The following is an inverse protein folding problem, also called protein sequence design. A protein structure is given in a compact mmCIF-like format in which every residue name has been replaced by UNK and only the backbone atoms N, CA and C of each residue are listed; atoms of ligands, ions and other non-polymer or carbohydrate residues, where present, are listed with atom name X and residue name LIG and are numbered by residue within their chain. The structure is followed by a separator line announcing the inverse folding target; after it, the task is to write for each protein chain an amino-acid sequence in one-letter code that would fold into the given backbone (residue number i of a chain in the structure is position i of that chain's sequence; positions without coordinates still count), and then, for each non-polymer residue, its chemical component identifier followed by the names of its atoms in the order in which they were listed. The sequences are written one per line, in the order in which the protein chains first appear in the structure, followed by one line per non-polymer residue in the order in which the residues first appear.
data_IF_020092833849
#
_entry.id   IF_020092833849
#
_cell.length_a   1.000
_cell.length_b   1.000
_cell.length_c   1.000
_cell.angle_alpha   90.00
_cell.angle_beta   90.00
_cell.angle_gamma   90.00
#
_symmetry.space_group_name_H-M   'P 1'
#
loop_
_entity.id
_entity.type
_entity.pdbx_description
1 polymer ?
#
# COMPACT_ATOMS: atom_id res chain seq x y z
N UNK A 1 14.87 20.47 -24.62
CA UNK A 1 13.48 21.30 -24.06
C UNK A 1 12.33 21.31 -24.73
N UNK A 2 12.43 21.32 -26.32
CA UNK A 2 11.38 21.13 -27.33
C UNK A 2 10.24 19.29 -27.17
N UNK A 3 11.74 18.40 -26.50
CA UNK A 3 11.05 17.49 -26.81
C UNK A 3 10.17 16.90 -25.09
N UNK A 4 10.79 17.81 -23.95
CA UNK A 4 10.20 17.67 -22.87
C UNK A 4 8.38 18.31 -22.83
N UNK A 5 8.51 19.63 -23.54
CA UNK A 5 7.27 20.21 -23.71
C UNK A 5 6.35 19.45 -24.93
N UNK A 6 6.79 18.89 -25.72
CA UNK A 6 6.15 17.30 -26.69
C UNK A 6 5.57 16.71 -25.59
N UNK A 7 6.23 15.74 -24.32
CA UNK A 7 6.10 15.25 -23.55
C UNK A 7 5.12 15.43 -23.00
N UNK A 8 5.07 16.63 -22.17
CA UNK A 8 4.05 17.33 -21.61
C UNK A 8 2.84 18.24 -22.20
N UNK A 9 2.79 17.95 -23.43
CA UNK A 9 1.54 18.13 -24.63
C UNK A 9 0.89 17.05 -24.42
N UNK A 10 1.51 15.63 -24.57
CA UNK A 10 1.26 14.62 -24.98
C UNK A 10 0.29 13.94 -23.72
N UNK A 11 1.13 14.40 -22.42
CA UNK A 11 0.48 13.93 -21.03
C UNK A 11 -0.78 14.82 -20.89
N UNK A 12 -0.72 15.82 -21.02
CA UNK A 12 -1.56 16.74 -20.53
C UNK A 12 -2.63 16.31 -21.95
N UNK A 13 -2.58 16.03 -22.89
CA UNK A 13 -4.12 15.63 -23.97
C UNK A 13 -4.43 14.15 -23.41
N UNK A 14 -3.66 13.25 -22.74
CA UNK A 14 -4.14 11.85 -22.43
C UNK A 14 -4.62 12.01 -21.20
N UNK A 15 -4.44 13.03 -20.46
CA UNK A 15 -4.64 13.67 -18.68
C UNK A 15 -5.71 12.98 -18.42
N UNK A 16 -7.27 13.67 -18.82
CA UNK A 16 -8.22 13.26 -19.33
C UNK A 16 -8.90 11.48 -19.33
N UNK A 17 -8.12 11.42 -20.12
CA UNK A 17 -8.39 9.48 -20.61
C UNK A 17 -7.91 8.86 -19.46
N UNK A 18 -6.72 8.85 -18.70
CA UNK A 18 -5.13 8.07 -18.21
C UNK A 18 -5.71 8.63 -16.66
N UNK A 19 -6.52 9.87 -16.34
CA UNK A 19 -6.74 10.43 -14.64
C UNK A 19 -5.37 10.73 -14.28
N UNK A 20 -4.61 10.25 -15.05
CA UNK A 20 -2.68 10.16 -13.88
C UNK A 20 -2.19 12.24 -13.66
N UNK A 21 -1.83 12.00 -12.64
CA UNK A 21 -1.09 13.57 -12.92
C UNK A 21 -0.26 14.06 -13.63
N UNK A 22 -0.65 15.58 -13.61
CA UNK A 22 0.28 16.17 -14.61
C UNK A 22 2.03 16.83 -13.85
N UNK A 23 2.87 16.07 -14.41
CA UNK A 23 4.09 16.06 -14.22
C UNK A 23 4.43 17.59 -14.93
N UNK A 24 5.66 17.80 -14.01
CA UNK A 24 5.99 19.21 -13.85
C UNK A 24 7.20 19.56 -15.40
N UNK A 25 7.40 20.27 -16.32
CA UNK A 25 8.36 20.16 -17.57
C UNK A 25 9.99 20.03 -16.86
N UNK A 26 10.18 20.91 -16.13
CA UNK A 26 11.63 20.65 -15.01
C UNK A 26 11.73 18.88 -14.92
N UNK A 27 10.85 18.36 -14.21
CA UNK A 27 11.11 16.94 -13.99
C UNK A 27 10.91 15.99 -15.02
N UNK A 28 10.13 16.73 -16.33
CA UNK A 28 10.28 15.69 -17.73
C UNK A 28 11.51 16.17 -18.12
N UNK A 29 12.33 17.27 -18.39
CA UNK A 29 13.47 17.37 -18.51
C UNK A 29 14.97 16.45 -17.97
N UNK A 30 14.74 16.08 -16.59
CA UNK A 30 15.53 14.72 -16.45
C UNK A 30 15.35 13.50 -16.60
N UNK A 31 14.59 13.36 -17.25
CA UNK A 31 13.95 11.82 -18.12
C UNK A 31 14.37 11.50 -19.20
N UNK A 32 14.95 13.04 -20.38
CA UNK A 32 15.50 12.89 -21.32
C UNK A 32 17.36 12.89 -20.81
N UNK A 33 17.88 12.13 -21.72
CA UNK A 33 19.21 11.37 -21.48
C UNK A 33 19.58 12.56 -22.22
N UNK A 34 20.66 13.99 -21.21
CA UNK A 34 21.39 14.58 -21.97
C UNK A 34 22.74 14.41 -22.50
N UNK A 35 22.76 13.37 -22.50
CA UNK A 35 24.70 12.82 -23.13
C UNK A 35 24.33 11.29 -24.38
N UNK A 36 23.34 11.06 -25.19
CA UNK A 36 23.00 9.68 -25.67
C UNK A 36 22.61 10.64 -27.05
N UNK A 37 23.57 10.20 -28.21
CA UNK A 37 23.89 10.39 -29.62
C UNK A 37 21.94 10.03 -30.22
N UNK A 38 21.34 9.08 -29.49
CA UNK A 38 20.00 8.92 -29.62
C UNK A 38 18.96 9.16 -28.68
N UNK A 39 18.39 9.79 -29.32
CA UNK A 39 16.60 10.36 -27.97
C UNK A 39 16.12 8.96 -28.14
N UNK A 40 15.54 8.45 -27.12
CA UNK A 40 14.16 7.56 -27.32
C UNK A 40 13.10 7.87 -27.95
N UNK A 41 12.34 7.27 -28.88
CA UNK A 41 11.37 7.11 -29.63
C UNK A 41 10.42 7.97 -28.06
N UNK A 42 9.00 8.46 -28.84
CA UNK A 42 8.33 9.31 -27.95
C UNK A 42 7.19 8.75 -27.45
N UNK A 43 6.78 7.45 -27.62
CA UNK A 43 6.32 6.60 -27.26
C UNK A 43 6.69 5.74 -26.23
N UNK A 44 8.34 5.53 -25.69
CA UNK A 44 8.77 4.67 -24.63
C UNK A 44 9.21 5.63 -23.19
N UNK A 45 9.48 7.28 -24.16
CA UNK A 45 9.57 8.19 -23.23
C UNK A 45 8.38 8.19 -22.47
N UNK A 46 7.34 8.41 -22.70
CA UNK A 46 5.52 8.79 -22.51
C UNK A 46 5.38 7.48 -21.51
N UNK A 47 6.04 5.96 -21.44
CA UNK A 47 6.31 5.19 -20.85
C UNK A 47 6.83 5.18 -19.83
N UNK A 48 7.57 5.86 -19.60
CA UNK A 48 9.11 5.46 -18.48
C UNK A 48 8.42 6.87 -17.88
N UNK A 49 7.75 8.02 -18.33
CA UNK A 49 7.52 9.12 -17.12
C UNK A 49 6.07 8.73 -16.91
N UNK A 50 5.48 7.89 -17.26
CA UNK A 50 3.88 7.24 -16.73
C UNK A 50 4.70 6.37 -15.55
N UNK A 51 5.68 5.20 -15.58
CA UNK A 51 6.11 4.70 -14.54
C UNK A 51 6.38 5.16 -13.89
N UNK A 52 7.58 5.99 -14.07
CA UNK A 52 8.44 6.99 -12.94
C UNK A 52 7.55 7.80 -12.10
N UNK A 53 6.78 8.85 -12.68
CA UNK A 53 5.21 9.07 -12.17
C UNK A 53 4.78 8.55 -10.75
N UNK A 54 3.99 7.63 -11.35
CA UNK A 54 3.04 6.42 -10.53
C UNK A 54 4.71 5.74 -9.05
N UNK A 55 5.84 5.42 -9.68
CA UNK A 55 6.77 5.50 -8.17
C UNK A 55 7.29 6.44 -7.68
N UNK A 56 7.27 7.53 -7.66
CA UNK A 56 7.68 8.87 -6.93
C UNK A 56 6.40 9.28 -5.63
N UNK A 57 7.15 9.76 -5.18
CA UNK A 57 6.52 10.56 -4.26
C UNK A 57 5.48 11.55 -4.65
N UNK A 58 4.32 11.91 -4.48
CA UNK A 58 3.51 13.17 -5.36
C UNK A 58 3.62 14.06 -4.21
N UNK A 59 4.28 14.07 -2.86
CA UNK A 59 4.08 15.56 -2.37
C UNK A 59 5.92 16.11 -2.67
N UNK A 60 6.38 15.23 -3.61
CA UNK A 60 8.03 15.83 -3.94
C UNK A 60 7.62 17.61 -4.73
N UNK A 61 8.76 18.49 -3.82
CA UNK A 61 8.20 19.73 -4.58
C UNK A 61 9.08 19.47 -5.75
N UNK A 62 8.16 20.47 -7.38
CA UNK A 62 8.97 20.25 -8.17
C UNK A 62 8.32 18.91 -9.24
N UNK A 63 7.63 18.06 -8.49
CA UNK A 63 7.83 16.78 -9.63
C UNK A 63 6.31 17.09 -10.29
N UNK A 64 4.96 17.60 -10.06
CA UNK A 64 4.08 18.17 -10.56
C UNK A 64 4.17 19.42 -10.83
N UNK A 65 3.37 19.70 -12.08
CA UNK A 65 2.65 21.00 -12.15
C UNK A 65 1.97 21.67 -11.08
N UNK A 66 2.38 23.01 -10.66
CA UNK A 66 1.89 23.76 -9.11
C UNK A 66 0.32 24.02 -9.50
N UNK A 67 -0.07 24.81 -11.06
CA UNK A 67 -1.39 24.43 -11.38
C UNK A 67 -2.34 22.92 -11.18
N UNK A 68 -1.72 22.42 -11.29
CA UNK A 68 -2.61 20.88 -11.26
C UNK A 68 -2.42 20.55 -10.07
N UNK A 69 -1.89 20.77 -8.95
CA UNK A 69 -1.61 20.01 -7.35
C UNK A 69 -2.58 21.37 -7.06
N UNK A 70 -2.79 22.71 -7.37
CA UNK A 70 -3.55 23.54 -6.73
C UNK A 70 -5.30 22.74 -7.39
N UNK A 71 -5.39 22.33 -8.36
CA UNK A 71 -6.94 22.22 -8.64
C UNK A 71 -7.39 20.77 -8.45
N UNK A 72 -6.17 19.45 -8.05
CA UNK A 72 -6.29 18.26 -7.64
C UNK A 72 -6.01 17.49 -6.22
N UNK A 73 -5.90 19.38 -5.37
CA UNK A 73 -5.50 18.59 -4.19
C UNK A 73 -6.71 18.54 -2.87
N UNK A 74 -6.79 18.54 -1.74
CA UNK A 74 -8.22 18.42 -1.08
C UNK A 74 -8.24 19.99 -1.15
N UNK A 75 -9.36 20.28 -0.70
CA UNK A 75 -10.16 21.25 0.22
C UNK A 75 -9.09 21.96 1.49
N UNK A 76 -8.50 22.86 1.34
CA UNK A 76 -7.54 23.56 3.01
C UNK A 76 -8.32 23.03 4.07
N UNK A 77 -10.01 23.40 4.43
CA UNK A 77 -10.68 23.45 5.18
C UNK A 77 -10.82 21.52 6.01
N UNK A 78 -10.75 20.30 5.18
CA UNK A 78 -10.69 19.58 5.73
C UNK A 78 -9.70 19.07 6.80
N UNK A 79 -8.07 19.60 6.73
CA UNK A 79 -7.42 19.23 7.35
C UNK A 79 -7.71 19.44 9.26
N UNK A 80 -8.49 20.31 9.26
CA UNK A 80 -8.34 20.88 10.79
C UNK A 80 -8.77 20.23 11.95
N UNK A 81 -9.29 18.82 11.77
CA UNK A 81 -10.23 18.04 12.52
C UNK A 81 -9.26 17.60 13.31
N UNK A 82 -7.36 17.12 12.70
CA UNK A 82 -6.66 15.85 13.27
C UNK A 82 -5.20 16.30 13.92
N UNK A 83 -5.37 17.78 14.33
CA UNK A 83 -4.19 18.57 14.89
C UNK A 83 -4.08 19.40 16.04
N UNK A 84 -5.34 19.53 16.01
CA UNK A 84 -5.36 20.72 17.76
C UNK A 84 -6.86 20.46 18.36
N UNK A 85 -6.18 19.46 19.40
CA UNK A 85 -7.65 19.61 20.10
C UNK A 85 -7.23 20.88 21.13
N UNK A 86 -8.47 21.91 19.96
CA UNK A 86 -8.82 22.85 20.40
C UNK A 86 -10.64 23.27 20.30
N UNK A 87 -11.15 22.75 21.37
CA UNK A 87 -12.63 23.39 21.39
C UNK A 87 -12.75 24.85 20.65
N UNK A 88 -13.70 24.98 19.45
CA UNK A 88 -14.83 26.07 19.43
C UNK A 88 -15.06 26.00 18.35
N UNK A 89 -16.51 25.28 18.19
CA UNK A 89 -17.83 25.85 17.54
C UNK A 89 -18.94 25.51 17.57
N UNK A 90 -19.84 25.44 17.68
CA UNK A 90 -21.38 24.95 17.69
C UNK A 90 -21.92 25.42 16.01
N UNK A 91 -21.87 24.38 14.80
CA UNK A 91 -22.39 24.73 13.64
C UNK A 91 -21.56 24.53 12.19
N UNK A 92 -21.14 23.32 12.33
CA UNK A 92 -20.77 22.28 11.18
C UNK A 92 -19.79 21.19 11.00
N UNK A 93 -19.79 20.91 13.17
CA UNK A 93 -18.72 19.16 12.52
C UNK A 93 -19.74 18.16 12.49
N UNK A 94 -19.26 17.49 11.36
CA UNK A 94 -20.14 16.61 10.80
C UNK A 94 -21.21 16.13 9.70
N UNK A 95 -21.08 17.02 8.99
CA UNK A 95 -21.69 16.85 7.39
C UNK A 95 -21.08 16.65 6.57
N UNK A 96 -21.72 15.69 5.75
CA UNK A 96 -21.22 14.93 4.83
C UNK A 96 -21.15 16.16 3.52
N UNK A 97 -19.21 15.92 3.35
CA UNK A 97 -18.97 16.73 2.21
C UNK A 97 -18.81 15.45 0.75
N UNK A 98 -18.65 16.04 -0.19
CA UNK A 98 -18.55 15.79 -1.63
C UNK A 98 -17.12 16.42 -2.26
N UNK A 99 -16.42 15.68 -2.94
CA UNK A 99 -15.58 15.83 -3.02
C UNK A 99 -15.93 16.72 -4.84
N UNK A 100 -15.76 17.81 -5.21
CA UNK A 100 -15.95 19.01 -6.42
C UNK A 100 -14.89 18.53 -7.92
N UNK A 101 -13.62 17.81 -7.28
CA UNK A 101 -13.17 17.40 -8.20
C UNK A 101 -12.14 15.95 -7.79
N UNK A 102 -11.68 15.95 -9.35
CA UNK A 102 -10.72 14.36 -9.10
C UNK A 102 -9.65 14.74 -8.59
N UNK A 103 -9.26 13.90 -7.18
CA UNK A 103 -7.95 13.71 -6.33
C UNK A 103 -7.11 12.81 -6.12
N UNK A 104 -6.08 12.67 -7.33
CA UNK A 104 -4.70 11.66 -6.82
C UNK A 104 -3.87 11.76 -5.81
N UNK A 105 -4.31 10.34 -4.56
CA UNK A 105 -3.62 9.99 -3.80
C UNK A 105 -2.71 9.26 -3.51
N UNK A 106 -2.14 9.27 -2.88
CA UNK A 106 -1.12 7.92 -2.42
C UNK A 106 -1.41 7.29 -1.13
N UNK A 107 -0.80 6.25 -0.94
CA UNK A 107 -1.18 5.29 0.65
C UNK A 107 -0.28 5.41 0.73
N UNK A 108 -0.30 6.14 2.59
CA UNK A 108 0.79 5.81 3.30
C UNK A 108 0.67 4.65 4.39
N UNK A 109 -0.55 4.55 4.90
CA UNK A 109 -0.80 3.02 5.48
C UNK A 109 -2.18 2.41 5.52
N UNK A 110 -2.02 1.09 5.43
CA UNK A 110 -3.36 0.33 5.52
C UNK A 110 -3.44 -0.70 6.51
N UNK A 111 -4.80 -0.35 7.24
CA UNK A 111 -5.21 -1.66 8.31
C UNK A 111 -6.16 -2.14 8.16
N UNK A 112 -6.80 -3.40 8.70
CA UNK A 112 -7.77 -4.42 8.40
C UNK A 112 -8.28 -4.19 9.44
N UNK A 113 -9.48 -3.52 9.59
CA UNK A 113 -10.04 -3.32 10.70
C UNK A 113 -10.98 -4.47 11.36
N UNK A 114 -11.11 -5.76 10.82
CA UNK A 114 -11.97 -6.82 11.03
C UNK A 114 -10.89 -7.48 11.91
N UNK A 115 -9.59 -7.15 11.80
CA UNK A 115 -8.41 -8.14 13.20
C UNK A 115 -8.14 -7.16 14.11
N UNK A 116 -7.96 -7.60 15.23
CA UNK A 116 -7.60 -7.28 16.41
C UNK A 116 -6.30 -6.91 16.18
N UNK A 117 -5.92 -5.41 16.81
CA UNK A 117 -4.43 -5.38 16.74
C UNK A 117 -3.62 -6.23 17.60
N UNK A 118 -4.18 -6.71 18.57
CA UNK A 118 -3.79 -7.48 19.80
C UNK A 118 -3.26 -8.84 18.79
N UNK A 119 -4.27 -9.38 18.27
CA UNK A 119 -4.30 -10.47 17.44
C UNK A 119 -2.65 -10.21 16.38
N UNK A 120 -2.62 -8.85 15.77
CA UNK A 120 -2.12 -9.11 14.42
C UNK A 120 -0.37 -8.98 15.18
N UNK A 121 -0.07 -8.15 16.63
CA UNK A 121 0.86 -8.36 17.37
C UNK A 121 1.72 -9.97 17.77
N UNK A 122 0.50 -10.12 18.19
CA UNK A 122 0.93 -11.63 18.37
C UNK A 122 1.16 -12.35 17.36
N UNK A 123 1.10 -12.37 16.21
CA UNK A 123 1.50 -12.74 15.27
C UNK A 123 2.42 -12.65 14.24
N UNK A 124 2.82 -11.24 14.47
CA UNK A 124 4.10 -10.72 14.36
C UNK A 124 5.72 -11.14 15.43
N UNK A 125 4.96 -10.72 16.14
CA UNK A 125 6.03 -11.09 17.24
C UNK A 125 6.55 -13.07 17.37
N UNK A 126 5.81 -13.91 17.09
CA UNK A 126 5.47 -15.36 16.42
C UNK A 126 6.79 -15.50 15.41
N UNK A 127 6.56 -14.73 14.17
CA UNK A 127 7.14 -14.56 13.34
C UNK A 127 8.75 -14.12 13.73
N UNK A 128 8.74 -13.13 14.43
CA UNK A 128 9.85 -13.27 15.04
C UNK A 128 10.62 -13.70 15.92
N UNK A 129 10.13 -14.29 16.61
CA UNK A 129 10.28 -15.29 17.46
C UNK A 129 11.03 -16.22 16.74
N UNK A 130 10.58 -16.68 15.64
CA UNK A 130 10.84 -18.12 14.83
C UNK A 130 9.12 -19.01 15.42
N UNK A 131 8.68 -18.82 15.27
CA UNK A 131 7.47 -19.72 16.15
C UNK A 131 6.51 -20.03 15.69
N UNK A 132 6.67 -20.37 14.03
CA UNK A 132 5.53 -20.77 13.56
C UNK A 132 4.84 -21.93 13.65
N UNK A 133 3.38 -21.75 14.52
CA UNK A 133 2.48 -22.57 14.83
C UNK A 133 1.99 -22.96 12.78
N UNK A 134 2.14 -24.13 12.89
CA UNK A 134 0.91 -25.29 11.69
C UNK A 134 0.61 -25.72 12.46
N UNK A 135 -1.20 -25.73 12.75
CA UNK A 135 -2.12 -26.11 13.62
C UNK A 135 -1.80 -25.85 14.86
N UNK A 136 -1.75 -26.91 15.80
CA UNK A 136 -1.88 -26.97 17.40
C UNK A 136 -0.27 -27.27 17.55
N UNK A 137 1.01 -27.28 16.80
CA UNK A 137 2.08 -27.40 16.56
C UNK A 137 3.17 -26.48 16.52
N UNK A 138 3.68 -25.97 17.41
CA UNK A 138 4.71 -24.60 17.63
C UNK A 138 6.43 -25.58 16.90
N UNK A 139 6.66 -25.34 15.88
CA UNK A 139 7.61 -25.68 14.88
C UNK A 139 8.69 -24.04 15.43
N UNK A 140 9.84 -24.89 15.80
CA UNK A 140 10.55 -23.64 16.42
C UNK A 140 11.67 -23.99 15.36
N UNK A 141 11.75 -22.59 14.16
CA UNK A 141 13.01 -23.27 13.28
C UNK A 141 14.51 -22.47 13.90
N UNK A 142 15.52 -23.81 13.69
CA UNK A 142 16.62 -23.54 14.15
C UNK A 142 17.50 -22.19 13.74
N UNK A 143 17.63 -21.07 14.55
CA UNK A 143 18.59 -20.15 14.13
C UNK A 143 20.45 -20.38 13.89
N UNK A 144 20.15 -19.75 12.22
CA UNK A 144 21.23 -20.47 11.79
C UNK A 144 22.67 -19.70 12.58
N UNK A 145 23.48 -20.71 13.54
CA UNK A 145 24.72 -19.81 14.39
C UNK A 145 24.34 -20.67 15.88
N UNK A 146 24.99 -21.92 15.47
CA UNK A 146 26.19 -23.21 16.44
C UNK A 146 26.13 -24.19 15.87
N UNK A 147 27.43 -24.16 15.18
CA UNK A 147 28.15 -25.79 14.91
C UNK A 147 28.54 -26.01 16.05
N UNK A 148 28.56 -27.65 16.24
CA UNK A 148 29.41 -28.68 16.38
C UNK A 148 29.52 -29.93 15.80
N UNK A 149 30.04 -30.35 15.50
CA UNK A 149 30.36 -31.83 14.56
C UNK A 149 30.04 -33.40 15.64
N UNK A 150 29.70 -34.19 14.37
CA UNK A 150 30.45 -36.13 14.80
C UNK A 150 28.82 -36.36 15.50
N UNK A 151 28.24 -37.01 14.90
CA UNK A 151 28.14 -38.68 15.55
C UNK A 151 27.59 -39.55 14.35
N UNK A 152 27.98 -40.51 13.91
CA UNK A 152 28.36 -41.42 13.22
C UNK A 152 27.16 -41.81 13.03
N UNK A 153 26.28 -42.12 11.36
CA UNK A 153 24.92 -42.98 11.50
C UNK A 153 25.29 -44.52 10.82
N UNK A 154 25.01 -45.42 12.35
CA UNK A 154 24.63 -46.78 12.29
C UNK A 154 23.54 -47.06 11.29
N UNK A 155 23.61 -48.17 10.52
CA UNK A 155 22.69 -49.14 9.74
C UNK A 155 21.81 -50.34 10.32
N UNK A 156 20.74 -49.72 10.87
CA UNK A 156 19.54 -50.96 10.92
C UNK A 156 18.11 -50.63 10.89
N UNK A 157 18.17 -52.14 10.27
CA UNK A 157 17.20 -52.11 9.64
C UNK A 157 15.73 -51.76 10.13
N UNK A 158 14.70 -51.79 9.36
CA UNK A 158 13.39 -52.20 9.58
C UNK A 158 12.19 -50.82 9.96
N UNK A 159 11.07 -50.85 8.73
CA UNK A 159 9.74 -50.50 9.09
C UNK A 159 9.37 -49.66 7.85
N UNK A 160 9.22 -49.83 6.83
CA UNK A 160 8.39 -49.40 5.25
C UNK A 160 7.07 -50.24 5.65
N UNK A 161 5.65 -48.62 6.51
CA UNK A 161 4.82 -48.98 6.31
C UNK A 161 4.07 -47.83 7.31
N UNK A 162 4.25 -46.14 6.61
CA UNK A 162 3.48 -45.23 7.70
C UNK A 162 3.64 -43.71 7.15
N UNK A 163 4.24 -43.89 5.89
CA UNK A 163 4.51 -42.51 5.51
C UNK A 163 3.87 -41.72 4.56
N UNK A 164 3.03 -42.28 3.78
CA UNK A 164 2.07 -41.76 2.69
C UNK A 164 0.91 -41.19 3.23
N UNK A 165 0.20 -41.03 4.47
CA UNK A 165 -1.21 -40.58 4.43
C UNK A 165 -0.66 -39.51 5.64
N UNK A 166 0.67 -39.18 5.46
CA UNK A 166 0.73 -37.81 6.59
C UNK A 166 0.68 -36.45 5.20
N UNK A 167 1.71 -36.97 4.46
CA UNK A 167 1.82 -35.85 3.28
C UNK A 167 0.04 -35.14 2.52
N UNK A 168 -0.67 -36.11 2.40
CA UNK A 168 -2.15 -36.12 2.00
C UNK A 168 -2.46 -34.76 3.11
N UNK A 169 -2.84 -35.71 3.79
CA UNK A 169 -3.95 -34.45 5.48
C UNK A 169 -2.92 -32.73 5.52
N UNK A 170 -1.58 -33.10 5.55
CA UNK A 170 -1.06 -31.57 4.88
C UNK A 170 -1.33 -30.70 4.18
N UNK A 171 -1.97 -31.41 3.14
CA UNK A 171 -2.34 -30.82 1.82
C UNK A 171 -3.56 -30.28 1.86
N UNK A 172 -4.52 -30.53 2.38
CA UNK A 172 -6.28 -30.26 2.72
C UNK A 172 -5.92 -29.03 3.75
N UNK A 173 -5.22 -29.06 4.60
CA UNK A 173 -5.25 -28.35 5.65
C UNK A 173 -4.57 -26.74 5.23
N UNK A 174 -3.20 -26.75 4.86
CA UNK A 174 -2.46 -25.74 4.38
C UNK A 174 -3.80 -25.21 2.90
N UNK A 175 -4.81 -25.86 2.22
CA UNK A 175 -5.69 -25.39 1.00
C UNK A 175 -6.52 -24.91 2.31
N UNK A 176 -7.34 -25.29 2.95
CA UNK A 176 -8.86 -24.62 3.71
C UNK A 176 -8.12 -23.66 4.43
N UNK A 177 -6.97 -23.63 4.97
CA UNK A 177 -5.94 -22.13 5.54
C UNK A 177 -5.78 -21.31 4.68
N UNK A 178 -5.68 -21.48 3.06
CA UNK A 178 -5.52 -20.34 2.40
C UNK A 178 -6.69 -19.73 1.91
N UNK A 179 -7.82 -20.88 1.70
CA UNK A 179 -9.04 -20.69 1.30
C UNK A 179 -9.50 -19.47 2.72
N UNK A 180 -9.43 -20.00 3.43
CA UNK A 180 -9.74 -19.02 4.92
C UNK A 180 -9.40 -17.60 4.96
N UNK A 181 -8.16 -17.66 4.88
CA UNK A 181 -7.26 -15.90 4.49
C UNK A 181 -7.91 -15.30 3.21
N UNK A 182 -8.15 -16.17 1.94
CA UNK A 182 -9.03 -15.63 1.23
C UNK A 182 -10.41 -14.96 1.35
N UNK A 183 -11.39 -15.88 1.97
CA UNK A 183 -12.82 -15.17 2.11
C UNK A 183 -12.05 -14.11 3.16
N UNK A 184 -11.33 -14.38 4.30
CA UNK A 184 -11.18 -13.43 4.80
C UNK A 184 -10.78 -12.09 4.92
N UNK A 185 -9.91 -11.74 3.29
CA UNK A 185 -9.63 -10.73 2.64
C UNK A 185 -10.82 -10.04 1.88
N UNK A 186 -11.95 -11.01 1.44
CA UNK A 186 -12.84 -10.73 0.75
C UNK A 186 -14.01 -10.21 1.29
N UNK A 187 -14.28 -10.66 2.44
CA UNK A 187 -14.85 -9.82 3.69
C UNK A 187 -14.29 -9.10 4.79
N UNK A 188 -13.06 -8.32 4.46
CA UNK A 188 -12.29 -7.04 5.60
C UNK A 188 -12.56 -5.88 5.35
N UNK A 189 -12.81 -5.16 6.25
CA UNK A 189 -12.88 -3.58 5.81
C UNK A 189 -11.61 -3.04 6.22
N UNK A 190 -11.04 -2.01 5.54
CA UNK A 190 -9.94 -1.57 5.32
C UNK A 190 -9.78 0.42 5.74
N UNK A 191 -9.08 0.25 6.65
CA UNK A 191 -8.48 1.82 6.64
C UNK A 191 -7.00 2.15 6.06
N UNK A 192 -7.33 3.23 5.62
CA UNK A 192 -6.33 3.74 4.80
C UNK A 192 -5.54 5.14 5.22
N UNK A 193 -4.56 5.44 5.95
CA UNK A 193 -3.71 6.63 5.54
C UNK A 193 -3.18 7.38 4.02
N UNK A 194 -3.72 8.49 3.71
CA UNK A 194 -3.51 8.72 2.04
C UNK A 194 -3.15 10.28 2.23
N UNK A 195 -2.42 10.42 1.19
CA UNK A 195 -1.83 11.67 1.11
C UNK A 195 -2.06 12.47 -0.39
N UNK A 196 -2.33 13.64 -0.35
CA UNK A 196 -2.40 14.30 -1.67
C UNK A 196 -1.23 14.72 -2.51
N UNK A 197 -1.26 15.24 -3.48
CA UNK A 197 0.16 16.19 -3.55
C UNK A 197 0.31 17.31 -3.02
N UNK A 198 -0.30 17.94 -2.74
CA UNK A 198 0.02 19.20 -1.57
C UNK A 198 0.43 18.33 -0.46
N UNK A 199 0.38 17.44 0.03
CA UNK A 199 1.04 16.69 1.06
C UNK A 199 -0.34 16.66 2.19
N UNK A 200 -1.45 16.92 2.16
CA UNK A 200 -2.25 16.84 3.15
C UNK A 200 -2.69 15.42 3.35
N UNK A 201 -3.08 15.30 4.73
CA UNK A 201 -3.09 13.63 4.80
C UNK A 201 -4.19 13.71 5.53
N UNK A 202 -4.99 12.31 4.94
CA UNK A 202 -6.09 11.70 5.61
C UNK A 202 -6.47 10.94 5.59
N UNK A 203 -7.30 9.77 6.83
CA UNK A 203 -8.16 8.82 6.91
C UNK A 203 -9.09 8.54 5.69
N UNK A 204 -9.23 7.57 5.23
CA UNK A 204 -9.71 6.75 3.91
C UNK A 204 -10.41 5.50 4.76
N UNK A 205 -11.81 5.50 4.51
CA UNK A 205 -12.52 3.93 5.26
C UNK A 205 -12.97 3.34 4.38
N UNK A 206 -12.72 2.20 3.42
CA UNK A 206 -13.80 1.69 2.65
C UNK A 206 -15.20 1.36 3.14
N UNK A 207 -15.52 2.28 2.36
CA UNK A 207 -17.33 1.91 2.80
C UNK A 207 -18.02 0.55 2.11
N UNK A 208 -17.88 0.03 0.51
CA UNK A 208 -18.09 -0.68 0.15
C UNK A 208 -16.55 -1.50 -0.35
N UNK A 209 -16.97 -2.49 -0.59
CA UNK A 209 -15.13 -3.60 -0.77
C UNK A 209 -14.93 -3.17 -2.09
N UNK A 210 -13.48 -2.75 -2.11
CA UNK A 210 -12.84 -2.30 -3.30
C UNK A 210 -11.82 -3.76 -3.14
N UNK A 211 -11.66 -4.06 -4.14
CA UNK A 211 -10.91 -5.31 -4.67
C UNK A 211 -9.07 -5.84 -4.50
N UNK A 212 -9.38 -4.63 -4.96
CA UNK A 212 -8.21 -4.21 -5.18
C UNK A 212 -6.58 -3.31 -3.97
N UNK A 213 -7.87 -2.98 -3.15
CA UNK A 213 -7.64 -2.64 -1.45
C UNK A 213 -7.19 -3.87 -0.81
N UNK A 214 -6.33 -3.69 -0.12
CA UNK A 214 -5.86 -4.96 0.92
C UNK A 214 -4.65 -4.51 2.14
N UNK A 215 -4.39 -4.81 3.01
CA UNK A 215 -3.13 -4.89 3.77
C UNK A 215 -2.24 -5.74 2.86
N UNK A 216 -1.01 -4.89 2.75
CA UNK A 216 0.15 -5.91 2.03
C UNK A 216 0.87 -7.04 2.63
N UNK A 217 0.96 -7.67 2.03
CA UNK A 217 1.75 -9.04 2.58
C UNK A 217 3.29 -9.11 1.56
N UNK A 218 4.19 -9.27 2.53
CA UNK A 218 5.25 -9.79 2.31
C UNK A 218 6.14 -11.12 2.60
N UNK A 219 6.18 -11.49 1.40
CA UNK A 219 6.83 -13.08 1.76
C UNK A 219 8.85 -12.88 0.76
N UNK A 220 9.37 -13.39 1.92
CA UNK A 220 11.02 -13.14 1.51
C UNK A 220 11.32 -11.61 1.00
N UNK A 221 11.01 -10.28 1.95
CA UNK A 221 11.07 -9.38 1.42
C UNK A 221 10.51 -8.61 0.17
N UNK A 222 9.63 -9.57 -0.50
CA UNK A 222 8.76 -9.06 -1.53
C UNK A 222 7.42 -9.62 -1.70
N UNK A 223 7.00 -7.84 -1.64
CA UNK A 223 5.50 -7.78 -1.75
C UNK A 223 4.28 -8.83 -2.76
N UNK A 224 3.80 -9.43 -1.66
CA UNK A 224 3.10 -10.75 -2.72
C UNK A 224 1.17 -10.17 -2.67
N UNK A 225 0.72 -9.23 -3.58
CA UNK A 225 -0.78 -8.43 -2.80
C UNK A 225 -0.73 -7.89 -2.05
N UNK A 226 -2.28 -7.37 -1.93
CA UNK A 226 -2.30 -5.85 -1.25
C UNK A 226 -2.13 -4.97 -1.93
N UNK A 227 -2.00 -3.57 -1.56
CA UNK A 227 -2.12 -1.77 -1.47
C UNK A 227 -0.76 -1.87 -1.38
N UNK A 228 0.12 -1.85 -2.49
CA UNK A 228 1.67 -1.36 -2.12
C UNK A 228 1.29 0.22 -1.43
N UNK A 229 2.35 0.19 -0.43
CA UNK A 229 2.87 1.61 0.41
C UNK A 229 3.16 2.32 -0.81
N UNK A 230 2.88 3.61 -1.05
CA UNK A 230 3.04 4.80 -2.08
C UNK A 230 2.73 4.61 -2.89
N UNK A 231 1.56 3.91 -3.23
CA UNK A 231 0.78 3.32 -3.93
C UNK A 231 -0.27 3.89 -4.42
N UNK A 232 -0.71 4.82 -5.60
CA UNK A 232 -1.42 5.72 -6.15
C UNK A 232 -3.10 5.56 -6.55
N UNK A 233 -3.95 6.13 -6.07
CA UNK A 233 -5.52 5.93 -6.24
C UNK A 233 -6.14 7.43 -6.53
N UNK A 234 -6.89 7.08 -7.41
CA UNK A 234 -8.06 8.11 -8.06
C UNK A 234 -8.87 8.43 -7.08
N UNK A 235 -9.26 9.17 -6.47
CA UNK A 235 -10.97 9.49 -5.79
C UNK A 235 -11.44 10.32 -6.92
N UNK A 236 -12.18 10.27 -7.40
CA UNK A 236 -13.16 11.05 -8.42
C UNK A 236 -14.09 11.69 -7.69
N UNK A 237 -14.48 12.80 -8.77
CA UNK A 237 -15.36 13.92 -8.21
C UNK A 237 -16.29 12.89 -7.75
N UNK A 238 -17.75 13.34 -6.80
CA UNK A 238 -18.46 12.87 -6.30
C UNK A 238 -18.34 12.18 -4.94
N UNK A 239 -16.74 11.92 -4.51
CA UNK A 239 -16.38 11.03 -3.54
C UNK A 239 -16.76 11.83 -2.42
N UNK A 240 -17.90 10.68 -1.49
CA UNK A 240 -17.97 11.40 -0.25
C UNK A 240 -17.38 11.27 1.03
N UNK A 241 -17.18 12.28 2.08
CA UNK A 241 -16.04 12.34 3.08
C UNK A 241 -17.21 12.97 4.25
N UNK A 242 -17.25 12.34 5.46
CA UNK A 242 -17.82 12.63 6.54
C UNK A 242 -16.54 12.41 7.66
N UNK A 243 -16.57 13.52 8.68
CA UNK A 243 -15.96 13.84 9.57
C UNK A 243 -14.41 13.73 9.00
N UNK A 244 -14.10 14.42 8.42
CA UNK A 244 -12.70 14.47 7.73
C UNK A 244 -12.46 13.25 7.54
N UNK A 245 -12.67 11.88 7.18
CA UNK A 245 -12.53 10.64 6.72
C UNK A 245 -13.14 10.51 4.49
N UNK A 246 -12.49 9.71 4.42
CA UNK A 246 -12.66 9.73 3.11
C UNK A 246 -13.30 8.40 2.83
N UNK A 247 -14.98 8.49 2.01
CA UNK A 247 -15.31 6.90 2.31
C UNK A 247 -15.12 6.34 0.45
N UNK A 248 -14.76 5.22 0.61
CA UNK A 248 -14.26 4.36 -0.69
C UNK A 248 -15.58 3.65 -0.95
N UNK A 249 -15.75 3.78 -2.35
CA UNK A 249 -16.50 3.24 -2.76
C UNK A 249 -15.74 2.39 -4.22
N UNK A 250 -16.23 1.38 -5.33
CA UNK A 250 -16.05 0.67 -5.74
C UNK A 250 -16.35 2.08 -7.36
N UNK A 251 -17.07 2.03 -7.24
CA UNK A 251 -17.30 3.52 -8.49
C UNK A 251 -16.77 4.57 -8.58
N UNK A 252 -16.53 5.16 -7.11
CA UNK A 252 -15.60 6.33 -7.11
C UNK A 252 -14.04 6.25 -6.94
N UNK A 253 -13.49 5.23 -6.61
CA UNK A 253 -12.09 5.24 -6.38
C UNK A 253 -11.81 3.98 -7.92
N UNK A 254 -10.58 4.09 -7.82
CA UNK A 254 -9.89 4.01 -9.24
C UNK A 254 -8.11 3.29 -8.37
N UNK A 255 -7.76 2.63 -8.69
CA UNK A 255 -6.12 2.08 -7.95
C UNK A 255 -5.76 2.38 -9.26
N UNK A 256 -4.53 3.51 -9.36
CA UNK A 256 -3.83 3.45 -10.50
C UNK A 256 -2.23 2.59 -10.27
N UNK A 257 -2.38 1.70 -9.47
CA UNK A 257 -1.12 1.58 -8.85
C UNK A 257 0.31 2.35 -9.00
N UNK A 258 1.24 1.32 -8.88
CA UNK A 258 2.94 1.98 -8.81
C UNK A 258 3.38 1.47 -6.89
N UNK A 259 4.40 2.01 -6.74
CA UNK A 259 4.03 2.08 -5.22
C UNK A 259 5.80 3.08 -5.01
N UNK A 260 5.66 3.65 -4.08
CA UNK A 260 7.42 4.65 -3.54
C UNK A 260 8.31 3.48 -3.36
N UNK A 261 9.73 3.45 -4.27
CA UNK A 261 10.45 2.52 -3.79
C UNK A 261 11.22 2.69 -1.75
N UNK A 262 11.11 1.77 -1.69
CA UNK A 262 11.80 1.48 -0.47
C UNK A 262 10.68 1.69 1.38
N UNK A 263 9.63 2.63 0.66
CA UNK A 263 8.60 2.66 1.67
C UNK A 263 8.13 1.61 1.93
N UNK A 264 7.75 0.89 1.33
CA UNK A 264 6.79 -0.69 1.69
C UNK A 264 7.79 -1.08 2.82
N UNK A 265 8.92 -1.32 2.53
CA UNK A 265 9.85 -2.02 3.54
C UNK A 265 10.11 -1.66 4.88
N UNK A 266 9.88 -0.52 5.03
CA UNK A 266 10.17 0.50 5.89
C UNK A 266 8.92 0.61 6.57
N UNK A 267 7.96 1.00 6.24
CA UNK A 267 5.82 0.49 6.88
C UNK A 267 6.23 -0.72 7.32
N UNK A 268 6.77 -2.25 7.19
CA UNK A 268 6.50 -3.03 7.08
C UNK A 268 8.04 -3.04 8.49
N UNK A 269 8.70 -2.84 8.17
CA UNK A 269 10.08 -3.10 9.38
C UNK A 269 9.30 -2.01 10.85
N UNK A 270 8.56 -1.01 10.23
CA UNK A 270 7.97 -0.23 11.46
C UNK A 270 6.67 -0.35 12.21
N UNK A 271 6.18 -1.87 11.67
CA UNK A 271 4.52 -2.42 11.72
C UNK A 271 4.56 -2.62 13.27
N UNK A 272 5.33 -3.60 13.88
CA UNK A 272 5.16 -3.85 15.15
C UNK A 272 5.21 -2.80 15.85
N UNK A 273 6.25 -1.72 16.25
CA UNK A 273 6.33 -1.21 16.92
C UNK A 273 5.21 -0.34 17.05
N UNK A 274 4.62 0.39 15.90
CA UNK A 274 3.71 1.50 15.63
C UNK A 274 2.23 0.42 16.31
N UNK A 275 2.25 -1.04 15.67
CA UNK A 275 0.91 -1.58 16.84
C UNK A 275 0.74 -1.81 17.77
N UNK A 276 1.84 -2.05 18.85
CA UNK A 276 2.40 -2.29 20.24
C UNK A 276 1.67 -0.82 20.94
N UNK A 277 2.87 0.32 20.33
CA UNK A 277 2.19 1.53 20.85
C UNK A 277 0.90 2.36 20.55
N UNK A 278 -0.23 1.37 19.71
CA UNK A 278 -1.26 1.84 19.62
C UNK A 278 -2.37 0.73 21.00
N UNK A 279 -1.54 -0.40 21.17
CA UNK A 279 -2.52 -1.38 22.34
C UNK A 279 -2.19 -0.53 23.60
N UNK A 280 -0.52 0.02 23.76
CA UNK A 280 -0.58 0.45 24.73
C UNK A 280 -1.40 1.72 24.94
N UNK A 281 -1.88 2.05 24.13
CA UNK A 281 -2.25 3.51 24.63
C UNK A 281 -3.92 3.85 24.58
N UNK A 282 -4.50 2.87 24.22
CA UNK A 282 -6.21 2.35 23.61
C UNK A 282 -6.40 1.75 25.20
#
# INVERSE_FOLDING_TARGET
METAQTLHRQLSASSPTTLLPLPSLTWLATLIPSNTTRIPPLPSLLATARLRLLSSDLSTPGLLDPQWVASHSFPACLTRAQGQQQVSRPGGEGREQILDRDVVVQVLDVENLNRSKWEIVEDLESIERGEQTRGREVIRLPTAGSGNEDDQLDMGDGGTQTQTAALAQNNTVSQQAAQARERERKNATHKLVIQDASGQRLFALELKRVDEIGVPLFVNGKMIGGTPIGGKILLKRGTKMARGVVLLEPGLVKVLGGRVEGWGKVWEGGRLERLRGEVQRG
#
